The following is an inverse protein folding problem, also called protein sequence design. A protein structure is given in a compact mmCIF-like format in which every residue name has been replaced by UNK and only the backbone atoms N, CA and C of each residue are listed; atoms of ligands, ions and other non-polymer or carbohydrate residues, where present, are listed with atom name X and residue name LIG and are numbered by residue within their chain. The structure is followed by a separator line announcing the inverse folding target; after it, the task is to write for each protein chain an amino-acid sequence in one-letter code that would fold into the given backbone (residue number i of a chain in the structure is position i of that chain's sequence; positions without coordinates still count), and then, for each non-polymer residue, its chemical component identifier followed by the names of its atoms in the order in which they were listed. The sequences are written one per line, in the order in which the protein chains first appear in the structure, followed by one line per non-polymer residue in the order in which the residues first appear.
data_IF_776807251638
#
_entry.id   IF_776807251638
#
_cell.length_a   1.000
_cell.length_b   1.000
_cell.length_c   1.000
_cell.angle_alpha   90.00
_cell.angle_beta   90.00
_cell.angle_gamma   90.00
#
_symmetry.space_group_name_H-M   'P 1'
#
loop_
_entity.id
_entity.type
_entity.pdbx_description
1 polymer ?
#
# COMPACT_ATOMS: atom_id res chain seq x y z
N UNK A 1 -5.37 -5.61 -13.61
CA UNK A 1 -5.52 -3.94 -14.58
C UNK A 1 -6.53 -4.12 -15.51
N UNK A 2 -7.40 -2.92 -15.03
CA UNK A 2 -8.78 -2.94 -15.93
C UNK A 2 -8.07 -1.90 -17.14
N UNK A 3 -8.25 -1.81 -18.36
CA UNK A 3 -7.85 -1.53 -19.15
C UNK A 3 -8.38 -0.10 -20.12
N UNK A 4 -8.18 1.04 -20.52
CA UNK A 4 -8.61 2.26 -20.32
C UNK A 4 -9.99 1.97 -21.31
N UNK A 5 -10.88 2.75 -20.26
CA UNK A 5 -12.01 2.92 -21.18
C UNK A 5 -12.72 4.14 -21.35
N UNK A 6 -13.21 3.98 -22.55
CA UNK A 6 -13.81 4.97 -23.47
C UNK A 6 -15.32 5.43 -22.56
N UNK A 7 -14.45 6.03 -21.53
CA UNK A 7 -16.11 7.07 -20.47
C UNK A 7 -14.95 8.09 -19.95
N UNK A 8 -15.82 9.10 -19.73
CA UNK A 8 -15.50 10.77 -19.93
C UNK A 8 -15.66 10.50 -18.05
N UNK A 9 -14.82 10.83 -17.48
CA UNK A 9 -14.62 11.15 -15.82
C UNK A 9 -15.84 12.26 -15.47
N UNK A 10 -16.64 11.86 -14.34
CA UNK A 10 -17.79 12.79 -14.05
C UNK A 10 -17.81 12.83 -12.34
N UNK A 11 -18.33 13.76 -12.00
CA UNK A 11 -18.71 13.89 -10.62
C UNK A 11 -18.94 13.27 -9.79
N UNK A 12 -18.03 12.95 -8.92
CA UNK A 12 -18.29 11.47 -7.66
C UNK A 12 -17.38 10.14 -8.20
N UNK A 13 -16.70 10.12 -9.28
CA UNK A 13 -16.04 9.24 -9.60
C UNK A 13 -14.81 9.06 -8.94
N UNK A 14 -14.25 8.18 -8.91
CA UNK A 14 -13.28 7.84 -7.90
C UNK A 14 -11.59 7.54 -8.88
N UNK A 15 -10.75 7.90 -8.61
CA UNK A 15 -9.07 7.80 -9.96
C UNK A 15 -8.21 7.05 -8.49
N UNK A 16 -7.90 6.05 -8.51
CA UNK A 16 -6.58 5.59 -7.76
C UNK A 16 -5.40 5.66 -8.90
N UNK A 17 -4.91 6.15 -8.32
CA UNK A 17 -3.53 7.14 -8.99
C UNK A 17 -2.47 6.22 -8.36
N UNK A 18 -1.58 5.60 -9.40
CA UNK A 18 -0.06 5.02 -9.13
C UNK A 18 1.29 5.16 -9.98
N UNK A 19 2.04 5.89 -9.01
CA UNK A 19 3.48 6.81 -9.91
C UNK A 19 3.99 5.07 -9.29
N UNK A 20 4.77 4.93 -10.57
CA UNK A 20 5.59 3.48 -10.91
C UNK A 20 6.81 4.14 -11.27
N UNK A 21 8.11 4.74 -11.15
CA UNK A 21 9.34 5.40 -11.56
C UNK A 21 9.99 4.54 -11.28
N UNK A 22 11.65 4.84 -11.81
CA UNK A 22 13.04 5.14 -11.35
C UNK A 22 13.38 6.24 -11.56
N UNK A 23 13.97 6.84 -10.58
CA UNK A 23 14.96 7.72 -10.27
C UNK A 23 16.70 7.23 -11.57
N UNK A 24 17.24 8.76 -10.82
CA UNK A 24 18.91 8.58 -11.43
C UNK A 24 19.64 7.54 -11.59
N UNK A 25 19.70 6.81 -10.07
CA UNK A 25 20.14 5.67 -10.38
C UNK A 25 19.46 4.14 -10.42
N UNK A 26 18.58 4.31 -11.06
CA UNK A 26 17.95 3.36 -11.74
C UNK A 26 17.05 2.42 -10.38
N UNK A 27 17.05 2.92 -9.18
CA UNK A 27 16.40 2.58 -8.35
C UNK A 27 14.49 2.47 -8.42
N UNK A 28 13.34 1.53 -8.21
CA UNK A 28 12.30 1.74 -8.58
C UNK A 28 11.93 2.68 -7.00
N UNK A 29 10.59 3.81 -7.03
CA UNK A 29 9.91 3.69 -5.86
C UNK A 29 8.08 3.58 -6.65
N UNK A 30 7.10 3.79 -5.78
CA UNK A 30 5.65 3.27 -5.76
C UNK A 30 4.63 4.69 -5.19
N UNK A 31 4.49 5.12 -5.73
CA UNK A 31 3.58 6.39 -4.67
C UNK A 31 1.80 6.32 -5.47
N UNK A 32 0.85 5.79 -4.41
CA UNK A 32 0.01 5.22 -4.81
C UNK A 32 -1.24 6.02 -3.99
N UNK A 33 -2.15 6.72 -4.43
CA UNK A 33 -3.06 7.82 -4.01
C UNK A 33 -4.55 7.18 -4.66
N UNK A 34 -5.52 7.74 -3.85
CA UNK A 34 -7.35 7.90 -4.03
C UNK A 34 -7.41 8.97 -4.37
N UNK A 35 -8.01 9.72 -5.40
CA UNK A 35 -8.46 10.63 -5.26
C UNK A 35 -9.94 10.51 -5.74
N UNK A 36 -11.34 11.72 -5.59
CA UNK A 36 -12.68 12.15 -5.83
C UNK A 36 -12.86 13.01 -6.77
N UNK A 37 -13.62 12.73 -7.63
CA UNK A 37 -13.79 14.14 -8.27
C UNK A 37 -14.91 14.52 -7.37
N UNK A 38 -14.89 15.94 -6.92
CA UNK A 38 -15.66 16.36 -6.28
C UNK A 38 -15.76 16.10 -4.57
N UNK A 39 -16.61 15.93 -3.92
CA UNK A 39 -16.34 16.00 -2.15
C UNK A 39 -16.59 14.30 -2.03
N UNK A 40 -15.26 13.82 -0.83
CA UNK A 40 -15.30 12.63 -0.41
C UNK A 40 -16.61 12.46 0.47
N UNK A 41 -17.08 10.95 0.35
CA UNK A 41 -18.63 11.03 1.11
C UNK A 41 -17.79 10.27 2.71
N UNK A 42 -18.08 10.55 3.93
CA UNK A 42 -17.81 9.85 5.09
C UNK A 42 -17.47 8.94 4.82
N UNK A 43 -18.21 7.45 4.41
CA UNK A 43 -17.79 6.58 4.46
C UNK A 43 -16.86 5.89 3.64
N UNK A 44 -16.23 6.95 2.42
CA UNK A 44 -15.09 6.54 1.56
C UNK A 44 -14.06 6.87 2.63
N UNK A 45 -13.92 8.19 3.47
CA UNK A 45 -12.98 8.72 4.90
C UNK A 45 -12.73 7.39 5.71
N UNK A 46 -13.68 6.89 6.35
CA UNK A 46 -13.96 5.54 6.96
C UNK A 46 -12.73 4.51 6.85
N UNK A 47 -13.67 4.28 5.44
CA UNK A 47 -12.13 3.11 4.46
C UNK A 47 -10.81 3.41 4.71
N UNK A 48 -11.23 4.62 4.27
CA UNK A 48 -9.45 4.99 4.01
C UNK A 48 -8.72 5.27 5.35
N UNK A 49 -8.95 5.19 6.51
CA UNK A 49 -8.78 4.80 7.91
C UNK A 49 -8.22 3.33 8.16
N UNK A 50 -9.78 3.09 7.77
CA UNK A 50 -9.37 1.58 8.04
C UNK A 50 -8.49 0.90 7.05
N UNK A 51 -7.31 1.44 6.14
CA UNK A 51 -6.44 1.43 5.13
C UNK A 51 -5.59 1.57 5.40
N UNK A 52 -5.55 2.79 6.47
CA UNK A 52 -4.52 3.25 7.16
C UNK A 52 -4.22 2.11 8.40
N UNK A 53 -5.05 2.02 9.44
CA UNK A 53 -4.47 1.13 10.20
C UNK A 53 -4.29 -0.37 10.19
N UNK A 54 -4.58 -1.28 8.92
CA UNK A 54 -4.07 -1.99 8.32
C UNK A 54 -2.77 -1.98 7.62
N UNK A 55 -2.35 -0.75 7.21
CA UNK A 55 -1.23 -0.83 6.98
C UNK A 55 -0.13 -0.66 8.36
N UNK A 56 -0.39 0.15 9.12
CA UNK A 56 0.26 0.41 10.73
C UNK A 56 0.50 -1.18 11.09
N UNK A 57 -0.49 -2.48 11.02
CA UNK A 57 0.07 -3.67 11.26
C UNK A 57 1.03 -4.11 10.62
N UNK A 58 1.46 -3.79 9.31
CA UNK A 58 2.19 -4.17 8.29
C UNK A 58 3.79 -3.72 8.90
N UNK A 59 3.38 -2.05 8.91
CA UNK A 59 4.78 -1.24 9.41
C UNK A 59 5.30 -1.54 10.82
N UNK A 60 4.47 -2.00 12.03
CA UNK A 60 4.87 -2.45 13.84
C UNK A 60 5.45 -3.84 13.01
N UNK A 61 5.40 -4.01 11.93
CA UNK A 61 6.10 -5.89 12.06
C UNK A 61 7.42 -5.90 10.80
N UNK A 62 7.78 -4.64 10.09
CA UNK A 62 8.68 -3.97 9.48
C UNK A 62 10.20 -4.14 10.38
N UNK A 63 10.64 -4.98 10.76
CA UNK A 63 11.87 -4.75 11.74
C UNK A 63 12.65 -5.91 11.39
N UNK A 64 14.02 -5.88 11.48
CA UNK A 64 15.20 -6.71 10.65
C UNK A 64 15.07 -8.09 11.74
N UNK A 65 14.63 -9.13 10.31
CA UNK A 65 14.70 -10.09 11.47
C UNK A 65 13.11 -11.15 11.32
N UNK A 66 12.63 -10.08 11.64
CA UNK A 66 11.06 -10.50 11.18
C UNK A 66 10.63 -11.25 9.99
N UNK A 67 10.21 -12.57 10.22
CA UNK A 67 10.04 -13.34 9.19
C UNK A 67 8.42 -12.63 8.16
N UNK A 68 8.71 -13.13 6.71
CA UNK A 68 7.47 -12.02 5.86
C UNK A 68 6.61 -12.58 5.95
N UNK A 69 6.34 -14.07 6.05
CA UNK A 69 5.31 -14.64 6.43
C UNK A 69 4.43 -14.11 8.19
N UNK A 70 5.08 -14.06 8.60
CA UNK A 70 4.63 -13.43 10.01
C UNK A 70 3.61 -11.89 9.80
N UNK A 71 4.61 -10.97 9.21
CA UNK A 71 4.02 -10.19 8.44
C UNK A 71 2.78 -10.19 7.93
N UNK A 72 2.72 -11.03 6.92
CA UNK A 72 1.31 -11.95 5.89
C UNK A 72 0.20 -11.91 7.31
N UNK A 73 0.60 -12.99 7.75
CA UNK A 73 -0.38 -13.46 8.63
C UNK A 73 -0.81 -12.19 9.86
N UNK A 74 0.17 -11.71 10.62
CA UNK A 74 -0.41 -10.41 11.20
C UNK A 74 -1.56 -9.60 10.52
N UNK A 75 -1.24 -9.40 8.87
CA UNK A 75 -2.33 -8.29 8.74
C UNK A 75 -3.39 -9.02 8.30
N UNK A 76 -3.68 -10.16 8.02
CA UNK A 76 -4.73 -10.84 7.51
C UNK A 76 -5.83 -11.40 8.97
N UNK A 77 -5.15 -11.67 9.57
CA UNK A 77 -5.52 -11.66 11.11
C UNK A 77 -6.31 -10.46 11.65
N UNK A 78 -5.40 -9.31 11.07
CA UNK A 78 -6.02 -7.88 11.39
C UNK A 78 -7.33 -7.73 10.60
N UNK A 79 -7.42 -8.18 9.12
CA UNK A 79 -8.20 -8.11 8.14
C UNK A 79 -9.60 -9.46 8.78
N UNK A 80 -9.60 -10.46 8.83
CA UNK A 80 -10.31 -11.66 9.71
C UNK A 80 -11.08 -10.55 10.86
N UNK A 81 -10.25 -10.20 12.06
CA UNK A 81 -10.63 -9.98 12.95
C UNK A 81 -11.87 -8.18 12.73
N UNK A 82 -11.74 -7.72 11.99
CA UNK A 82 -12.81 -6.38 11.08
C UNK A 82 -13.64 -6.86 10.52
N UNK A 83 -13.62 -8.12 9.95
CA UNK A 83 -14.96 -8.88 9.13
C UNK A 83 -14.65 -8.55 7.93
N UNK A 84 -13.42 -8.36 7.40
CA UNK A 84 -12.96 -8.32 6.21
C UNK A 84 -12.37 -9.47 5.36
N UNK A 85 -12.13 -9.66 4.11
CA UNK A 85 -11.60 -10.66 3.29
C UNK A 85 -9.81 -10.43 3.45
N UNK A 86 -9.25 -11.53 3.61
CA UNK A 86 -8.12 -11.26 3.45
C UNK A 86 -7.46 -10.95 2.11
N UNK A 87 -6.10 -10.37 2.21
CA UNK A 87 -5.41 -9.92 1.02
C UNK A 87 -5.01 -11.27 0.25
N UNK A 88 -5.40 -11.47 -0.79
CA UNK A 88 -5.26 -12.42 -1.65
C UNK A 88 -3.94 -11.73 -2.96
N UNK A 89 -3.24 -10.84 -2.83
CA UNK A 89 -2.78 -9.58 -3.84
C UNK A 89 -1.24 -9.95 -2.99
N UNK A 90 -0.51 -9.38 -3.65
CA UNK A 90 0.89 -8.88 -2.98
C UNK A 90 0.94 -7.45 -2.91
N UNK A 91 0.44 -7.44 -1.39
CA UNK A 91 0.04 -5.94 -1.04
C UNK A 91 1.57 -5.11 -0.31
N UNK A 92 2.62 -6.03 -0.18
CA UNK A 92 3.86 -5.90 0.42
C UNK A 92 5.16 -6.26 -0.18
N UNK A 93 5.90 -5.62 -0.94
CA UNK A 93 7.65 -6.30 -1.09
C UNK A 93 8.21 -5.50 -1.44
N UNK A 94 9.60 -5.85 -1.52
CA UNK A 94 10.94 -5.29 -1.60
C UNK A 94 10.71 -4.72 -3.01
N UNK A 95 11.45 -4.05 -3.37
CA UNK A 95 11.94 -3.04 -4.76
C UNK A 95 12.92 -2.18 -4.50
N UNK A 96 13.81 -1.97 -6.04
CA UNK A 96 14.89 -1.94 -6.25
C UNK A 96 15.51 -1.68 -7.56
N UNK A 97 16.17 -2.27 -8.13
CA UNK A 97 16.84 -1.95 -9.59
C UNK A 97 15.33 -2.84 -10.79
N UNK A 98 14.42 -3.86 -9.75
CA UNK A 98 12.74 -4.22 -10.28
C UNK A 98 11.59 -3.58 -9.63
N UNK A 99 10.67 -3.58 -10.35
CA UNK A 99 9.59 -3.06 -9.62
C UNK A 99 8.90 -3.78 -8.65
N UNK A 100 9.23 -4.90 -8.56
CA UNK A 100 8.89 -6.03 -7.88
C UNK A 100 10.15 -6.96 -7.41
N UNK A 101 10.79 -7.07 -5.92
CA UNK A 101 12.02 -8.15 -5.74
C UNK A 101 11.38 -8.53 -4.57
N UNK A 102 12.14 -9.36 -4.45
CA UNK A 102 11.93 -9.61 -2.95
C UNK A 102 12.71 -9.25 -2.03
N UNK A 103 12.21 -9.67 -0.46
CA UNK A 103 11.44 -10.48 -0.23
C UNK A 103 9.54 -9.78 -0.31
N UNK A 104 8.65 -11.16 -0.96
CA UNK A 104 7.97 -10.66 -0.42
C UNK A 104 7.16 -11.06 0.19
N UNK A 105 5.89 -10.32 1.00
CA UNK A 105 5.39 -10.56 2.00
C UNK A 105 4.19 -11.47 2.01
N UNK A 106 3.98 -12.47 1.90
CA UNK A 106 3.28 -13.71 1.43
C UNK A 106 3.51 -14.91 2.53
N UNK A 107 2.44 -15.64 2.12
CA UNK A 107 2.55 -16.86 3.20
C UNK A 107 3.64 -18.03 2.88
N UNK A 108 4.35 -17.46 1.86
CA UNK A 108 4.73 -18.89 1.43
C UNK A 108 6.54 -18.44 1.27
N UNK A 109 6.48 -17.20 1.41
CA UNK A 109 8.01 -16.67 1.36
C UNK A 109 9.11 -17.10 2.58
N UNK A 110 10.23 -17.42 2.43
CA UNK A 110 11.06 -17.90 3.65
C UNK A 110 12.01 -16.66 4.23
N UNK A 111 11.93 -15.18 3.37
CA UNK A 111 12.94 -14.62 3.99
C UNK A 111 12.06 -13.96 5.11
N UNK A 112 13.42 -13.17 5.59
CA UNK A 112 13.28 -12.14 7.11
C UNK A 112 13.86 -10.96 6.36
N UNK A 113 12.73 -9.79 7.08
CA UNK A 113 13.14 -8.35 7.02
C UNK A 113 14.45 -8.20 7.05
N UNK A 114 15.55 -7.26 6.26
CA UNK A 114 16.45 -6.89 6.74
C UNK A 114 16.77 -5.20 6.65
N UNK A 115 17.49 -4.88 7.63
CA UNK A 115 18.20 -3.87 7.64
C UNK A 115 18.69 -3.21 6.03
N UNK A 116 18.42 -1.93 5.73
CA UNK A 116 18.66 -0.86 4.15
C UNK A 116 17.89 -2.01 2.92
N UNK A 117 16.71 -2.75 3.46
CA UNK A 117 15.72 -3.18 2.75
C UNK A 117 14.63 -1.63 1.93
N UNK A 118 14.91 -1.25 0.56
CA UNK A 118 13.52 -0.58 0.41
C UNK A 118 12.40 -1.66 0.20
N UNK A 119 11.53 -1.20 1.04
CA UNK A 119 10.19 -1.68 1.08
C UNK A 119 8.61 -1.21 1.04
N UNK A 120 8.46 -1.39 -0.35
CA UNK A 120 6.69 -0.83 -0.63
C UNK A 120 5.92 -1.51 0.05
N UNK A 121 4.43 -0.55 0.69
CA UNK A 121 3.31 -1.34 1.37
C UNK A 121 2.45 -0.77 0.83
N UNK A 122 1.36 -1.23 0.05
CA UNK A 122 0.22 -1.03 -0.64
C UNK A 122 -1.20 -1.37 -0.43
N UNK A 123 -1.28 -1.94 0.74
CA UNK A 123 -2.64 -2.37 1.03
C UNK A 123 -3.88 -1.50 0.29
N UNK A 124 -4.36 -2.37 -0.53
CA UNK A 124 -6.00 -1.97 -1.27
C UNK A 124 -6.89 -2.68 -0.99
N UNK A 125 -8.06 -1.83 -0.71
CA UNK A 125 -9.51 -2.53 -0.40
C UNK A 125 -10.21 -2.03 -0.57
N UNK A 126 -11.20 -3.05 -1.27
CA UNK A 126 -12.23 -2.32 -1.82
C UNK A 126 -13.61 -2.73 -1.24
N UNK A 127 -14.52 -1.81 -1.00
CA UNK A 127 -15.54 -1.76 0.05
C UNK A 127 -16.45 -0.87 0.30
N UNK A 128 -18.18 -1.59 -0.38
CA UNK A 128 -19.38 -0.89 -0.69
C UNK A 128 -18.96 -0.07 -2.10
N UNK A 129 -18.25 -0.56 -2.69
CA UNK A 129 -17.95 0.56 -3.89
C UNK A 129 -17.15 1.28 -3.80
N UNK A 130 -16.40 1.70 -2.76
CA UNK A 130 -15.02 2.62 -2.51
C UNK A 130 -14.05 1.93 -2.22
N UNK A 131 -12.59 2.41 -3.37
CA UNK A 131 -11.70 1.84 -3.73
C UNK A 131 -10.60 2.88 -2.99
N UNK A 132 -9.96 2.39 -1.73
CA UNK A 132 -9.11 3.07 -0.94
C UNK A 132 -7.32 2.76 -1.37
N UNK A 133 -6.42 3.49 -2.03
CA UNK A 133 -4.93 2.78 -2.33
C UNK A 133 -4.51 3.72 -1.77
N UNK A 134 -3.36 3.25 -1.11
CA UNK A 134 -2.22 3.95 -0.04
C UNK A 134 -1.20 3.20 -0.40
N UNK A 135 0.11 3.80 -1.32
CA UNK A 135 1.09 3.41 -1.79
C UNK A 135 2.39 3.73 -1.20
N UNK A 136 3.45 3.49 -0.55
CA UNK A 136 4.92 4.29 0.17
C UNK A 136 5.72 2.94 0.67
N UNK A 137 6.86 3.53 0.12
CA UNK A 137 8.11 2.91 0.12
C UNK A 137 8.68 3.50 1.86
N UNK A 138 9.37 2.64 2.01
CA UNK A 138 10.18 2.64 3.26
C UNK A 138 11.47 1.80 3.07
N UNK A 139 12.52 2.75 3.59
CA UNK A 139 13.75 1.92 4.11
C UNK A 139 14.01 1.29 5.25
N UNK A 140 14.37 0.26 5.41
CA UNK A 140 14.75 -0.50 6.72
C UNK A 140 15.65 0.17 7.97
N UNK A 141 15.55 0.60 8.66
CA UNK A 141 16.80 0.81 9.64
C UNK A 141 16.84 -0.20 10.46
N UNK A 142 17.67 -0.22 11.50
CA UNK A 142 17.87 -0.89 12.62
C UNK A 142 17.32 -1.27 13.42
N UNK A 143 16.14 -0.49 13.17
CA UNK A 143 15.04 -0.15 14.74
C UNK A 143 13.33 -0.61 14.04
N UNK A 144 13.18 -0.62 12.42
CA UNK A 144 12.18 -1.23 12.02
C UNK A 144 12.04 0.20 10.89
N UNK A 145 10.80 0.29 10.09
CA UNK A 145 10.69 1.26 9.01
C UNK A 145 11.26 2.93 8.92
N UNK A 146 11.90 3.47 8.39
CA UNK A 146 12.18 4.64 8.77
C UNK A 146 11.10 5.67 8.18
N UNK A 147 11.80 7.02 7.57
CA UNK A 147 10.36 7.44 7.39
C UNK A 147 9.81 7.33 6.05
N UNK A 148 8.80 7.48 5.98
CA UNK A 148 7.74 7.49 4.38
C UNK A 148 8.85 8.49 3.29
N UNK A 149 9.27 7.85 2.11
CA UNK A 149 9.71 8.47 1.46
C UNK A 149 8.55 9.63 0.76
N UNK A 150 7.66 9.04 0.67
CA UNK A 150 6.88 9.88 -0.48
C UNK A 150 6.33 11.64 0.93
N UNK A 151 6.27 12.25 0.17
CA UNK A 151 5.88 13.47 0.81
C UNK A 151 4.14 13.61 1.15
N UNK A 152 3.56 13.46 -0.04
CA UNK A 152 2.55 13.62 -0.47
C UNK A 152 1.23 13.15 0.27
N UNK A 153 0.83 14.03 1.03
CA UNK A 153 -0.81 13.57 1.85
C UNK A 153 -1.48 12.13 1.69
N UNK A 154 -1.31 11.52 2.64
CA UNK A 154 -1.90 10.68 3.04
C UNK A 154 -3.78 10.43 3.15
N UNK A 155 -4.62 11.10 2.31
CA UNK A 155 -5.79 12.26 1.98
C UNK A 155 -6.42 11.70 0.87
N UNK A 156 -7.23 11.70 0.82
CA UNK A 156 -8.26 11.39 0.07
C UNK A 156 -8.24 12.80 -0.44
N UNK A 157 -7.94 12.75 -2.52
CA UNK A 157 -7.75 14.37 -2.88
C UNK A 157 -8.75 14.65 -3.68
N UNK A 158 -9.41 15.62 -2.71
CA UNK A 158 -11.17 16.00 -4.07
C UNK A 158 -10.77 16.93 -4.80
N UNK A 159 -10.66 16.51 -6.22
CA UNK A 159 -10.78 17.29 -7.35
C UNK A 159 -11.91 18.13 -7.87
N UNK A 160 -11.99 19.26 -8.07
CA UNK A 160 -13.20 20.41 -8.56
C UNK A 160 -13.30 21.60 -7.98
#
# INVERSE_FOLDING_TARGET
MRHVQNRVIQKGDQIALLVEDNGPGGFYTELGRTCVVGKAPQEMKDELAFVQEARRVTLDLLKPGTPCRDIWEAFNAFMRKNGRPEEARLYCHGQGYDLVERPLVRRDEPMTIEKDMNIVVHPTYVHKGYVNWLCDNYFITGNGPGDRLHQFPEVITEIG
#
